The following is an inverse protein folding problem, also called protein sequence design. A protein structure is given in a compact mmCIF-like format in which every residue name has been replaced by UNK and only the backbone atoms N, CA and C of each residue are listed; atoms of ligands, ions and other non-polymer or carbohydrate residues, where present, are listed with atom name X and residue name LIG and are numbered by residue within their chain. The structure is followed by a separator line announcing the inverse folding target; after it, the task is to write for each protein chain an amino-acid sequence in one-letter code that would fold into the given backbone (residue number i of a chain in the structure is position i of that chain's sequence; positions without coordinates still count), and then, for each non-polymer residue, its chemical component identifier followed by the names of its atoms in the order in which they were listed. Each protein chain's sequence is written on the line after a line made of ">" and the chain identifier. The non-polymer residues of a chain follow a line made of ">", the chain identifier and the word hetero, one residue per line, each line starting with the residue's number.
data_IF_094814026419
#
_entry.id   IF_094814026419
#
_cell.length_a   1.000
_cell.length_b   1.000
_cell.length_c   1.000
_cell.angle_alpha   90.00
_cell.angle_beta   90.00
_cell.angle_gamma   90.00
#
_symmetry.space_group_name_H-M   'P 1'
#
loop_
_entity.id
_entity.type
_entity.pdbx_description
1 polymer ?
#
# COMPACT_ATOMS: atom_id res chain seq x y z
N UNK A 1 51.37 -3.57 -36.23
CA UNK A 1 51.40 -4.05 -37.65
C UNK A 1 50.15 -3.96 -37.47
N UNK A 2 48.73 -4.03 -38.37
CA UNK A 2 48.59 -3.94 -39.84
C UNK A 2 48.74 -5.22 -40.22
N UNK A 3 47.58 -5.72 -40.83
CA UNK A 3 46.51 -5.25 -41.78
C UNK A 3 45.61 -6.44 -41.93
N UNK A 4 43.70 -6.07 -42.49
CA UNK A 4 43.39 -5.17 -42.07
C UNK A 4 42.57 -4.54 -43.56
N UNK A 5 42.53 -5.55 -44.72
CA UNK A 5 41.42 -5.04 -45.90
C UNK A 5 40.59 -5.80 -46.27
N UNK A 6 39.39 -4.88 -46.99
CA UNK A 6 38.99 -3.92 -47.15
C UNK A 6 37.78 -3.60 -47.90
N UNK A 7 36.80 -3.14 -47.47
CA UNK A 7 35.94 -1.91 -48.23
C UNK A 7 34.68 -2.92 -49.37
N UNK A 8 33.13 -2.36 -49.07
CA UNK A 8 32.22 -2.06 -50.49
C UNK A 8 30.59 -1.80 -49.85
N UNK A 9 30.38 -1.05 -49.46
CA UNK A 9 29.52 -0.04 -50.28
C UNK A 9 28.69 -0.01 -51.37
N UNK A 10 27.58 0.04 -51.61
CA UNK A 10 26.45 1.13 -50.93
C UNK A 10 24.73 0.75 -51.55
N UNK A 11 24.39 1.42 -51.49
CA UNK A 11 22.68 1.29 -51.06
C UNK A 11 21.37 1.16 -52.48
N UNK A 12 20.68 1.20 -51.69
CA UNK A 12 18.88 1.45 -52.28
C UNK A 12 17.73 0.67 -52.00
N UNK A 13 16.48 0.96 -51.59
CA UNK A 13 15.76 1.66 -51.80
C UNK A 13 14.02 1.31 -51.52
N UNK A 14 13.43 2.70 -51.13
CA UNK A 14 12.31 2.49 -50.62
C UNK A 14 11.09 1.54 -50.97
N UNK A 15 10.43 1.00 -50.25
CA UNK A 15 8.69 0.46 -50.80
C UNK A 15 7.85 0.87 -50.00
N UNK A 16 6.75 1.57 -49.64
CA UNK A 16 5.66 1.88 -48.96
C UNK A 16 4.14 0.95 -50.06
N UNK A 17 4.11 -0.13 -49.11
CA UNK A 17 2.65 -0.94 -49.39
C UNK A 17 1.22 -0.59 -48.89
N UNK A 18 0.80 0.36 -49.96
CA UNK A 18 -0.88 0.45 -49.47
C UNK A 18 -1.60 -0.59 -50.03
N UNK A 19 -2.45 -1.04 -48.74
CA UNK A 19 -3.36 -2.35 -49.17
C UNK A 19 -4.76 -1.58 -49.17
N UNK A 20 -5.42 -2.26 -49.52
CA UNK A 20 -6.87 -1.56 -50.55
C UNK A 20 -7.62 -1.66 -49.69
N UNK A 21 -9.07 -0.95 -49.93
CA UNK A 21 -10.40 -0.82 -49.78
C UNK A 21 -11.21 -1.87 -50.07
N UNK A 22 -12.12 -2.43 -50.25
CA UNK A 22 -13.15 -2.92 -51.06
C UNK A 22 -14.05 -3.31 -50.48
N UNK A 23 -15.51 -2.72 -50.77
CA UNK A 23 -16.53 -2.51 -50.13
C UNK A 23 -17.33 -3.63 -50.62
N UNK A 24 -17.94 -4.39 -49.13
CA UNK A 24 -19.42 -5.35 -49.33
C UNK A 24 -20.57 -4.74 -48.85
N UNK A 25 -21.11 -5.09 -49.70
CA UNK A 25 -22.88 -4.30 -49.10
C UNK A 25 -23.68 -5.38 -47.82
N UNK A 26 -24.50 -4.45 -46.98
CA UNK A 26 -25.60 -5.46 -45.82
C UNK A 26 -26.21 -6.37 -46.37
N UNK A 27 -26.08 -6.94 -46.08
CA UNK A 27 -27.25 -8.12 -45.71
C UNK A 27 -27.61 -8.51 -44.35
N UNK A 28 -28.80 -8.14 -43.26
CA UNK A 28 -29.17 -8.10 -42.29
C UNK A 28 -29.31 -9.23 -41.43
N UNK A 29 -28.74 -9.28 -39.69
CA UNK A 29 -29.36 -9.98 -39.09
C UNK A 29 -29.04 -10.03 -37.57
N UNK A 30 -30.18 -9.49 -36.55
CA UNK A 30 -29.75 -9.07 -35.19
C UNK A 30 -29.05 -10.41 -34.52
N UNK A 31 -27.95 -9.83 -33.88
CA UNK A 31 -27.88 -9.98 -32.10
C UNK A 31 -26.79 -9.32 -31.74
N UNK A 32 -27.29 -8.68 -31.07
CA UNK A 32 -26.44 -7.77 -29.78
C UNK A 32 -25.69 -8.85 -28.89
N UNK A 33 -24.30 -8.29 -29.17
CA UNK A 33 -22.99 -8.79 -28.48
C UNK A 33 -22.39 -7.46 -27.56
N UNK A 34 -22.54 -7.46 -26.69
CA UNK A 34 -22.30 -6.39 -25.48
C UNK A 34 -20.93 -6.46 -25.60
N UNK A 35 -19.73 -6.04 -26.13
CA UNK A 35 -18.34 -5.84 -25.83
C UNK A 35 -17.88 -5.29 -24.42
N UNK A 36 -18.02 -5.97 -23.30
CA UNK A 36 -17.61 -5.38 -21.94
C UNK A 36 -16.30 -5.46 -22.22
N UNK A 37 -15.79 -3.89 -22.37
CA UNK A 37 -14.62 -3.61 -22.17
C UNK A 37 -14.18 -3.15 -20.73
N UNK A 38 -14.25 -4.33 -20.19
CA UNK A 38 -13.40 -4.25 -18.72
C UNK A 38 -12.09 -4.08 -18.58
N UNK A 39 -11.41 -2.99 -18.19
CA UNK A 39 -9.89 -3.05 -17.78
C UNK A 39 -9.11 -3.64 -16.98
N UNK A 40 -8.96 -4.52 -17.34
CA UNK A 40 -7.80 -5.64 -16.90
C UNK A 40 -6.48 -4.67 -16.63
N UNK A 41 -6.22 -4.78 -15.31
CA UNK A 41 -4.85 -4.23 -14.89
C UNK A 41 -4.01 -5.26 -14.91
N UNK A 42 -2.41 -5.22 -14.87
CA UNK A 42 -1.47 -5.81 -15.29
C UNK A 42 -1.55 -6.50 -14.29
N UNK A 43 -1.63 -6.39 -12.43
CA UNK A 43 -1.20 -7.37 -11.37
C UNK A 43 -2.09 -8.26 -11.24
N UNK A 44 -3.76 -8.37 -12.60
CA UNK A 44 -4.21 -9.89 -12.24
C UNK A 44 -3.45 -10.99 -12.97
N UNK A 45 -2.82 -10.57 -13.79
CA UNK A 45 -1.91 -12.10 -14.84
C UNK A 45 -0.72 -12.10 -14.22
N UNK A 46 -0.39 -11.96 -13.18
CA UNK A 46 1.19 -12.42 -12.56
C UNK A 46 0.77 -13.57 -11.18
N UNK A 47 -0.42 -13.79 -10.92
CA UNK A 47 -0.48 -15.38 -10.39
C UNK A 47 -1.22 -16.63 -11.06
N UNK A 48 -1.68 -16.21 -12.12
CA UNK A 48 -2.36 -17.58 -13.13
C UNK A 48 -1.39 -17.62 -14.15
N UNK A 49 -0.55 -18.63 -14.24
CA UNK A 49 0.07 -19.22 -14.79
C UNK A 49 -1.07 -20.62 -14.94
N UNK A 50 -1.68 -20.85 -15.95
CA UNK A 50 -2.50 -21.91 -15.85
C UNK A 50 -2.43 -23.51 -15.96
N UNK A 51 -1.31 -24.13 -15.52
CA UNK A 51 -0.38 -25.28 -15.27
C UNK A 51 -0.57 -25.97 -14.28
N UNK A 52 -0.62 -25.47 -13.30
CA UNK A 52 -1.26 -25.83 -11.90
C UNK A 52 -2.24 -26.17 -11.25
N UNK A 53 -3.49 -25.99 -11.78
CA UNK A 53 -4.99 -26.30 -11.59
C UNK A 53 -5.76 -27.47 -11.16
N UNK A 54 -4.96 -28.72 -11.64
CA UNK A 54 -6.04 -29.86 -11.41
C UNK A 54 -5.69 -30.66 -10.33
N UNK A 55 -4.26 -30.57 -9.12
CA UNK A 55 -4.02 -31.10 -8.00
C UNK A 55 -4.42 -29.88 -7.02
N UNK A 56 -5.00 -29.10 -6.92
CA UNK A 56 -5.73 -28.12 -5.65
C UNK A 56 -6.76 -28.49 -4.64
N UNK A 57 -6.25 -29.12 -3.82
CA UNK A 57 -7.49 -29.41 -2.51
C UNK A 57 -8.76 -28.42 -2.17
N UNK A 58 -9.60 -28.86 -1.99
CA UNK A 58 -11.28 -27.71 -1.77
C UNK A 58 -10.38 -26.61 -0.62
N UNK A 59 -9.80 -26.95 0.61
CA UNK A 59 -9.80 -25.93 1.43
C UNK A 59 -8.76 -24.61 0.96
N UNK A 60 -7.60 -25.41 -0.45
CA UNK A 60 -6.72 -24.15 -0.80
C UNK A 60 -7.60 -23.60 -1.58
N UNK A 61 -7.87 -23.61 -2.77
CA UNK A 61 -9.07 -22.89 -3.73
C UNK A 61 -9.97 -21.93 -2.77
N UNK A 62 -10.37 -22.46 -1.55
CA UNK A 62 -10.79 -21.89 -0.52
C UNK A 62 -10.39 -20.73 -0.11
N UNK A 63 -8.92 -20.57 0.38
CA UNK A 63 -7.49 -19.85 0.80
C UNK A 63 -7.83 -18.65 -0.46
N UNK A 64 -7.59 -19.48 -1.56
CA UNK A 64 -7.32 -18.27 -2.75
C UNK A 64 -8.16 -17.12 -2.96
N UNK A 65 -9.86 -17.52 -3.09
CA UNK A 65 -10.77 -16.92 -3.22
C UNK A 65 -10.84 -15.55 -2.01
N UNK A 66 -11.00 -16.27 -0.82
CA UNK A 66 -10.65 -15.40 0.50
C UNK A 66 -9.43 -13.92 0.25
N UNK A 67 -8.33 -14.43 0.09
CA UNK A 67 -7.16 -13.80 -0.38
C UNK A 67 -7.61 -12.86 -1.54
N UNK A 68 -8.16 -13.45 -2.53
CA UNK A 68 -8.38 -12.11 -3.83
C UNK A 68 -10.02 -11.33 -3.05
N UNK A 69 -10.60 -11.69 -2.41
CA UNK A 69 -11.52 -10.96 -1.90
C UNK A 69 -10.70 -9.68 -0.84
N UNK A 70 -9.96 -10.19 0.13
CA UNK A 70 -8.65 -9.18 0.58
C UNK A 70 -8.22 -8.07 -0.42
N UNK A 71 -7.72 -8.73 -1.12
CA UNK A 71 -6.86 -7.87 -1.96
C UNK A 71 -7.98 -6.80 -2.73
N UNK A 72 -9.05 -7.33 -3.12
CA UNK A 72 -9.58 -6.58 -3.97
C UNK A 72 -10.64 -5.73 -3.19
N UNK A 73 -10.84 -5.86 -1.94
CA UNK A 73 -11.40 -4.85 -1.10
C UNK A 73 -10.14 -3.91 -1.15
N UNK A 74 -8.69 -4.14 -0.48
CA UNK A 74 -7.71 -3.17 -0.61
C UNK A 74 -7.50 -2.45 -1.65
N UNK A 75 -7.53 -3.04 -2.43
CA UNK A 75 -7.65 -1.86 -3.73
C UNK A 75 -8.55 -1.18 -4.46
N UNK A 76 -9.85 -1.42 -4.02
CA UNK A 76 -11.00 -0.65 -4.25
C UNK A 76 -11.32 0.40 -3.33
N UNK A 77 -10.55 0.81 -2.56
CA UNK A 77 -10.58 1.68 -0.93
C UNK A 77 -10.88 3.36 -1.82
N UNK A 78 -12.00 4.42 -1.04
CA UNK A 78 -11.17 5.33 -1.97
C UNK A 78 -10.12 6.32 -1.71
N UNK A 79 -9.78 7.34 -2.15
CA UNK A 79 -8.66 8.05 -2.36
C UNK A 79 -8.26 8.98 -1.24
N UNK A 80 -7.98 8.24 -0.24
CA UNK A 80 -7.19 8.96 0.81
C UNK A 80 -5.57 9.68 0.50
N UNK A 81 -5.29 10.37 1.52
CA UNK A 81 -4.10 10.76 1.44
C UNK A 81 -2.69 10.28 0.73
N UNK A 82 -2.02 10.77 0.05
CA UNK A 82 -1.00 10.33 -0.59
C UNK A 82 0.00 8.94 0.29
N UNK A 83 0.41 9.91 1.31
CA UNK A 83 1.19 8.86 2.38
C UNK A 83 0.08 7.66 3.06
N UNK A 84 -1.23 8.07 3.03
CA UNK A 84 -2.36 6.60 3.65
C UNK A 84 -2.26 5.70 2.51
N UNK A 85 -2.41 6.08 1.31
CA UNK A 85 -2.15 4.96 0.11
C UNK A 85 -0.70 4.21 0.09
N UNK A 86 0.22 4.82 0.53
CA UNK A 86 2.12 4.69 0.65
C UNK A 86 1.86 3.35 1.00
N UNK A 87 1.02 3.61 2.41
CA UNK A 87 1.45 2.41 3.42
C UNK A 87 0.49 1.58 3.84
N UNK A 88 -0.89 1.88 3.46
CA UNK A 88 -1.79 1.21 3.99
C UNK A 88 -2.22 0.00 2.31
N UNK A 89 -1.69 0.22 1.18
CA UNK A 89 -2.06 -0.52 0.10
C UNK A 89 -0.91 -0.71 -0.90
N UNK A 90 0.08 0.52 -1.12
CA UNK A 90 1.30 0.35 -1.77
C UNK A 90 2.42 -0.81 -1.02
N UNK A 91 2.89 -0.65 0.30
CA UNK A 91 3.80 -1.12 1.02
C UNK A 91 3.23 -2.74 1.71
N UNK A 92 2.16 -2.28 1.98
CA UNK A 92 0.87 -3.96 2.11
C UNK A 92 1.27 -4.59 0.83
N UNK A 93 0.61 -4.26 -0.12
CA UNK A 93 0.61 -4.70 -1.52
C UNK A 93 2.25 -5.39 -1.77
N UNK A 94 3.56 -4.70 -1.57
CA UNK A 94 4.55 -4.86 -2.26
C UNK A 94 5.35 -6.08 -1.16
N UNK A 95 5.39 -6.03 0.56
CA UNK A 95 5.79 -7.00 1.39
C UNK A 95 4.81 -8.60 1.40
N UNK A 96 3.39 -8.32 0.77
CA UNK A 96 2.73 -9.59 0.83
C UNK A 96 2.84 -9.94 -0.13
N UNK A 97 3.26 -9.48 -1.52
CA UNK A 97 3.92 -10.21 -2.76
C UNK A 97 5.42 -10.79 -2.37
N UNK A 98 5.92 -9.77 -2.13
CA UNK A 98 7.53 -10.18 -1.60
C UNK A 98 7.16 -11.77 -0.98
N UNK A 99 6.53 -11.49 0.30
CA UNK A 99 6.46 -12.99 1.42
C UNK A 99 5.66 -13.57 0.49
N UNK A 100 4.87 -13.62 -0.76
CA UNK A 100 4.33 -14.76 -1.23
C UNK A 100 5.14 -15.39 -2.26
N UNK A 101 6.09 -14.69 -2.81
CA UNK A 101 6.82 -15.22 -4.09
C UNK A 101 8.34 -16.08 -2.97
N UNK A 102 8.66 -15.34 -2.07
CA UNK A 102 9.84 -16.11 -1.20
C UNK A 102 8.87 -17.48 -0.80
N UNK A 103 7.99 -17.27 -0.39
CA UNK A 103 7.22 -18.93 0.31
C UNK A 103 6.74 -19.96 -1.15
N UNK A 104 6.87 -19.22 -2.05
CA UNK A 104 6.53 -20.22 -3.35
C UNK A 104 7.98 -20.76 -3.99
N UNK A 105 9.25 -19.91 -3.35
CA UNK A 105 10.52 -20.71 -3.73
C UNK A 105 10.70 -21.87 -3.17
N UNK A 106 10.42 -22.01 -1.48
CA UNK A 106 10.59 -23.24 -0.89
C UNK A 106 9.75 -24.17 -1.36
N UNK A 107 9.05 -24.26 -2.12
CA UNK A 107 8.33 -25.21 -2.92
C UNK A 107 8.60 -25.81 -3.82
N UNK A 108 9.18 -25.40 -4.94
CA UNK A 108 9.28 -25.37 -6.20
C UNK A 108 11.10 -25.84 -6.80
N UNK A 109 12.13 -25.88 -5.57
CA UNK A 109 13.58 -25.99 -5.49
C UNK A 109 13.69 -26.07 -3.89
N UNK A 110 15.20 -27.37 -3.87
CA UNK A 110 16.26 -27.43 -3.00
C UNK A 110 16.91 -25.99 -2.47
N UNK A 111 16.68 -25.28 -1.59
CA UNK A 111 16.84 -23.79 -0.61
C UNK A 111 18.45 -23.58 -0.68
N UNK A 112 19.64 -24.72 -0.39
CA UNK A 112 20.77 -24.58 -0.06
C UNK A 112 21.07 -26.68 -1.14
N UNK A 113 22.07 -26.56 -1.65
CA UNK A 113 22.74 -27.45 -2.30
C UNK A 113 24.24 -27.55 -1.63
N UNK A 114 24.31 -28.72 -0.87
CA UNK A 114 25.98 -29.05 -0.19
C UNK A 114 26.82 -29.68 -0.53
N UNK A 115 27.91 -29.47 -0.97
CA UNK A 115 29.31 -29.75 -1.43
C UNK A 115 29.71 -31.14 -0.63
N UNK A 116 29.05 -32.44 -0.87
CA UNK A 116 29.16 -33.64 0.39
C UNK A 116 30.04 -34.67 -0.29
N UNK A 117 30.97 -35.26 0.96
CA UNK A 117 32.18 -35.80 0.60
C UNK A 117 30.97 -37.36 -0.53
N UNK A 118 31.75 -37.78 -1.81
CA UNK A 118 32.09 -38.32 -2.55
C UNK A 118 31.34 -39.92 -2.52
N UNK A 119 31.43 -40.46 -0.82
CA UNK A 119 31.08 -41.40 -0.78
C UNK A 119 29.83 -41.55 0.22
N UNK A 120 29.35 -40.29 -0.23
CA UNK A 120 27.31 -40.40 0.03
C UNK A 120 27.02 -41.12 -0.44
N UNK A 121 25.96 -41.80 -0.66
CA UNK A 121 24.45 -41.77 -1.53
C UNK A 121 23.76 -40.60 -1.89
N UNK A 122 22.97 -40.44 -2.80
CA UNK A 122 22.12 -39.68 -2.62
C UNK A 122 21.06 -38.84 -1.66
N UNK A 123 21.00 -40.45 -0.89
CA UNK A 123 20.01 -39.99 0.67
C UNK A 123 20.60 -39.43 1.18
N UNK A 124 21.62 -39.51 1.33
CA UNK A 124 22.32 -38.87 2.44
C UNK A 124 22.73 -37.40 1.81
N UNK A 125 22.70 -37.36 0.60
CA UNK A 125 23.01 -35.89 0.34
C UNK A 125 21.75 -35.12 0.49
N UNK A 126 20.70 -35.84 0.54
CA UNK A 126 19.68 -34.65 0.81
C UNK A 126 19.12 -34.48 2.01
N UNK A 127 19.91 -35.82 3.41
CA UNK A 127 19.15 -35.80 4.42
C UNK A 127 20.44 -34.33 4.89
N UNK A 128 22.12 -34.07 4.86
CA UNK A 128 22.43 -33.25 4.74
C UNK A 128 22.03 -31.62 3.84
N UNK A 129 21.61 -31.72 2.75
CA UNK A 129 21.21 -30.71 2.37
C UNK A 129 19.68 -30.09 3.64
N UNK A 130 18.90 -31.03 3.61
CA UNK A 130 18.00 -30.81 4.77
C UNK A 130 18.18 -30.12 6.23
N UNK A 131 19.59 -31.16 7.03
CA UNK A 131 19.92 -30.69 7.81
C UNK A 131 20.53 -29.46 8.15
N UNK A 132 21.68 -28.94 6.85
CA UNK A 132 22.32 -27.99 7.33
C UNK A 132 20.65 -26.36 6.92
N UNK A 133 19.93 -27.15 6.27
CA UNK A 133 19.25 -25.95 5.96
C UNK A 133 18.53 -25.61 7.31
N UNK A 134 18.24 -26.66 8.28
CA UNK A 134 17.26 -26.57 9.52
C UNK A 134 17.84 -26.03 10.81
N UNK A 135 19.55 -26.61 10.93
CA UNK A 135 20.28 -26.17 11.69
C UNK A 135 20.65 -24.50 11.56
N UNK A 136 21.11 -24.43 10.21
CA UNK A 136 21.65 -23.03 10.10
C UNK A 136 23.00 -23.20 9.57
N UNK A 137 23.51 -22.49 8.76
CA UNK A 137 25.09 -22.34 8.25
C UNK A 137 25.87 -20.77 8.84
N UNK A 138 27.16 -21.13 8.56
CA UNK A 138 27.56 -19.57 9.13
C UNK A 138 28.73 -19.08 7.74
N UNK A 139 29.38 -17.86 8.03
CA UNK A 139 30.30 -17.29 6.84
C UNK A 139 31.74 -17.14 7.42
N UNK A 140 32.61 -17.95 6.81
CA UNK A 140 33.96 -17.30 6.86
C UNK A 140 34.64 -16.94 5.07
N UNK A 141 35.51 -16.04 5.41
CA UNK A 141 35.85 -15.79 4.16
C UNK A 141 36.88 -16.77 3.68
N UNK A 142 37.42 -17.10 2.37
CA UNK A 142 38.03 -18.10 2.18
C UNK A 142 39.50 -18.15 1.71
N UNK A 143 39.93 -16.86 2.30
CA UNK A 143 41.43 -16.26 2.50
C UNK A 143 41.90 -16.32 4.00
N UNK A 144 40.75 -16.67 4.47
CA UNK A 144 40.96 -17.23 6.46
C UNK A 144 40.76 -18.91 6.45
N UNK A 145 42.01 -19.34 7.38
CA UNK A 145 41.38 -20.60 7.57
C UNK A 145 40.47 -20.98 8.69
N UNK A 146 39.90 -22.26 8.70
CA UNK A 146 39.10 -22.40 9.51
C UNK A 146 38.96 -22.04 10.72
N UNK A 147 38.90 -21.74 11.60
CA UNK A 147 38.74 -21.58 13.34
C UNK A 147 38.03 -22.55 13.81
N UNK A 148 39.15 -23.14 14.82
CA UNK A 148 39.14 -24.32 15.72
C UNK A 148 37.76 -24.28 16.84
N UNK A 149 38.25 -23.17 16.97
CA UNK A 149 37.04 -22.95 18.48
C UNK A 149 35.42 -22.75 17.47
N UNK A 150 34.33 -23.43 17.99
CA UNK A 150 33.34 -23.31 17.07
C UNK A 150 32.70 -22.19 17.29
N UNK A 151 32.94 -21.71 18.17
CA UNK A 151 32.48 -19.80 18.80
C UNK A 151 33.16 -18.52 17.52
N UNK A 152 34.27 -18.94 17.14
CA UNK A 152 35.12 -18.03 16.03
C UNK A 152 34.31 -18.25 14.63
N UNK A 153 34.30 -19.73 14.15
CA UNK A 153 33.53 -20.08 13.17
C UNK A 153 32.25 -19.58 13.33
N UNK A 154 31.10 -19.39 14.26
CA UNK A 154 29.88 -19.07 14.41
C UNK A 154 29.87 -17.80 14.55
N UNK A 155 31.12 -16.93 14.04
CA UNK A 155 30.94 -15.85 14.47
C UNK A 155 29.87 -14.73 13.68
N UNK A 156 29.56 -15.19 12.00
CA UNK A 156 28.82 -14.73 11.28
C UNK A 156 27.90 -15.83 10.94
N UNK A 157 26.54 -16.29 11.58
CA UNK A 157 25.30 -17.09 11.98
C UNK A 157 24.57 -16.94 10.46
N UNK A 158 24.36 -17.67 9.69
CA UNK A 158 23.42 -17.19 8.56
C UNK A 158 22.08 -18.29 8.57
N UNK A 159 20.99 -17.47 9.44
CA UNK A 159 19.84 -18.62 9.57
C UNK A 159 18.56 -17.57 9.30
N UNK A 160 18.61 -16.18 8.64
CA UNK A 160 17.62 -15.65 8.44
C UNK A 160 16.40 -16.21 7.31
N UNK A 161 17.35 -16.63 6.29
CA UNK A 161 15.98 -17.69 5.23
C UNK A 161 15.10 -18.43 5.66
N UNK A 162 14.58 -19.11 6.83
CA UNK A 162 13.98 -19.54 7.69
C UNK A 162 12.59 -18.47 7.80
N UNK A 163 12.64 -17.69 7.85
CA UNK A 163 12.39 -16.76 9.14
C UNK A 163 11.83 -15.08 8.17
N UNK A 164 12.50 -14.94 7.05
CA UNK A 164 12.52 -13.68 5.97
C UNK A 164 10.62 -14.04 5.39
N UNK A 165 9.79 -14.69 4.80
CA UNK A 165 8.75 -14.37 4.66
C UNK A 165 7.85 -14.50 5.52
N UNK A 166 8.02 -15.26 6.61
CA UNK A 166 6.69 -14.87 7.64
C UNK A 166 7.28 -13.39 8.25
N UNK A 167 8.44 -13.21 8.01
CA UNK A 167 8.24 -11.37 8.71
C UNK A 167 8.16 -10.48 7.85
N UNK A 168 8.30 -10.92 6.87
CA UNK A 168 7.84 -9.93 5.65
C UNK A 168 6.30 -9.80 5.81
N UNK A 169 5.69 -10.85 5.95
CA UNK A 169 4.39 -11.18 6.24
C UNK A 169 3.85 -10.36 6.89
N UNK A 170 4.58 -10.48 8.29
CA UNK A 170 4.11 -10.06 9.76
C UNK A 170 4.15 -8.14 9.73
N UNK A 171 4.92 -7.82 8.96
CA UNK A 171 5.17 -6.60 8.50
C UNK A 171 4.11 -5.98 7.61
N UNK A 172 3.65 -6.55 6.58
CA UNK A 172 2.73 -6.03 5.52
C UNK A 172 1.12 -6.31 6.38
N UNK A 173 0.99 -7.11 7.66
CA UNK A 173 0.21 -6.59 8.63
C UNK A 173 0.38 -5.57 9.33
N UNK A 174 1.23 -5.76 9.72
CA UNK A 174 1.85 -4.18 10.53
C UNK A 174 1.32 -2.98 9.72
N UNK A 175 1.54 -2.97 8.73
CA UNK A 175 1.86 -1.70 7.67
C UNK A 175 -0.14 -1.48 7.77
N UNK A 176 -0.73 -2.27 7.86
CA UNK A 176 -2.21 -1.98 7.55
C UNK A 176 -2.66 -1.90 8.95
N UNK A 177 -2.36 -2.13 9.87
CA UNK A 177 -2.61 -2.10 11.53
C UNK A 177 -3.57 -0.67 11.78
N UNK A 178 -2.32 0.56 11.02
CA UNK A 178 -2.98 1.91 11.72
C UNK A 178 -4.12 2.04 10.94
N UNK A 179 -4.48 1.86 9.70
CA UNK A 179 -5.57 2.09 8.85
C UNK A 179 -7.19 1.08 9.13
N UNK A 180 -6.75 -0.31 9.73
CA UNK A 180 -7.81 -0.77 10.65
C UNK A 180 -8.18 0.26 12.07
N UNK A 181 -7.28 1.02 12.73
CA UNK A 181 -7.52 1.47 13.98
C UNK A 181 -8.07 2.76 13.19
N UNK A 182 -7.60 3.58 12.39
CA UNK A 182 -8.83 4.79 12.10
C UNK A 182 -9.91 4.46 11.53
N UNK A 183 -10.01 3.58 10.96
CA UNK A 183 -11.49 2.86 10.12
C UNK A 183 -12.09 2.73 11.63
N UNK A 184 -11.96 2.22 12.57
CA UNK A 184 -13.10 1.76 13.74
C UNK A 184 -13.37 3.16 14.78
N UNK A 185 -11.91 3.82 14.42
CA UNK A 185 -12.12 5.24 15.63
C UNK A 185 -13.58 5.76 14.65
N UNK A 186 -13.00 6.13 13.68
CA UNK A 186 -14.16 6.89 12.44
C UNK A 186 -15.54 6.14 12.88
N UNK A 187 -15.71 4.95 13.13
CA UNK A 187 -17.30 3.99 13.28
C UNK A 187 -17.46 4.73 15.16
N UNK A 188 -16.43 4.43 15.42
CA UNK A 188 -16.93 5.12 16.83
C UNK A 188 -17.02 6.30 17.52
N UNK A 189 -17.08 7.26 16.81
CA UNK A 189 -16.88 8.57 16.22
C UNK A 189 -18.02 9.35 15.90
N UNK A 190 -19.06 8.02 15.34
CA UNK A 190 -20.85 8.65 15.29
C UNK A 190 -20.28 9.02 13.97
N UNK A 191 -19.44 9.45 12.82
CA UNK A 191 -19.29 9.68 11.67
C UNK A 191 -18.72 9.10 10.40
N UNK A 192 -19.08 8.46 9.87
CA UNK A 192 -18.91 7.37 8.30
C UNK A 192 -18.19 8.94 7.48
N UNK A 193 -16.82 9.05 7.77
CA UNK A 193 -16.51 9.91 6.67
C UNK A 193 -15.92 9.32 5.10
N UNK A 194 -15.93 7.93 5.34
CA UNK A 194 -15.83 7.05 4.08
C UNK A 194 -16.98 6.97 3.57
N UNK A 195 -18.01 7.03 4.15
CA UNK A 195 -19.28 6.88 3.23
C UNK A 195 -19.62 8.23 2.76
N UNK A 196 -19.74 8.79 3.79
CA UNK A 196 -19.75 10.58 3.10
C UNK A 196 -18.75 11.17 1.90
N UNK A 197 -17.85 10.68 1.97
CA UNK A 197 -16.21 10.81 0.55
C UNK A 197 -17.19 9.63 -0.56
N UNK A 198 -17.36 8.79 -0.19
CA UNK A 198 -18.53 7.61 -1.10
C UNK A 198 -19.21 8.05 -1.65
N UNK A 199 -19.90 9.02 -1.23
CA UNK A 199 -21.54 9.58 -1.47
C UNK A 199 -21.31 10.71 -2.52
N UNK A 200 -20.38 11.84 -2.06
CA UNK A 200 -20.34 12.88 -2.86
C UNK A 200 -19.51 12.53 -4.00
N UNK A 201 -18.61 11.62 -3.75
CA UNK A 201 -17.75 11.17 -4.98
C UNK A 201 -18.70 10.42 -6.30
N UNK A 202 -19.52 9.54 -5.79
CA UNK A 202 -20.78 9.37 -6.85
C UNK A 202 -21.44 10.14 -7.39
N UNK A 203 -22.07 10.84 -6.39
CA UNK A 203 -23.14 12.23 -7.12
C UNK A 203 -21.90 12.92 -8.17
N UNK A 204 -20.90 13.60 -7.87
CA UNK A 204 -19.95 14.11 -8.44
C UNK A 204 -19.58 13.47 -9.73
N UNK A 205 -19.75 11.79 -9.80
CA UNK A 205 -19.19 11.25 -11.17
C UNK A 205 -20.51 11.56 -11.80
N UNK A 206 -21.22 11.16 -11.30
CA UNK A 206 -23.05 11.68 -12.26
C UNK A 206 -23.46 12.73 -12.21
N UNK A 207 -23.10 13.85 -12.02
CA UNK A 207 -23.13 15.27 -12.01
C UNK A 207 -22.37 15.36 -13.70
N UNK A 208 -20.99 14.93 -13.64
CA UNK A 208 -19.41 15.22 -14.39
C UNK A 208 -20.63 14.43 -16.19
N UNK A 209 -21.31 13.30 -15.90
CA UNK A 209 -22.05 12.56 -17.28
C UNK A 209 -23.43 13.52 -17.61
N UNK A 210 -23.82 14.17 -17.06
CA UNK A 210 -25.09 15.09 -17.37
C UNK A 210 -24.78 16.07 -17.82
N UNK A 211 -25.24 16.95 -19.08
CA UNK A 211 -24.98 18.24 -19.41
C UNK A 211 -25.80 18.74 -19.09
N UNK A 212 -25.48 19.11 -17.93
CA UNK A 212 -26.29 20.20 -16.77
C UNK A 212 -25.37 21.53 -17.30
N UNK A 213 -26.47 22.66 -17.31
CA UNK A 213 -25.96 24.07 -16.72
C UNK A 213 -25.75 24.14 -15.24
N UNK A 214 -24.36 25.62 -15.42
CA UNK A 214 -23.93 25.23 -13.63
C UNK A 214 -24.86 25.45 -12.87
N UNK A 215 -25.99 26.19 -13.15
CA UNK A 215 -26.75 26.20 -11.99
C UNK A 215 -27.22 25.07 -11.77
N UNK A 216 -27.60 24.18 -12.61
CA UNK A 216 -27.92 22.68 -12.29
C UNK A 216 -27.45 22.05 -11.08
N UNK A 217 -26.23 21.94 -12.04
CA UNK A 217 -25.33 21.54 -10.86
C UNK A 217 -24.86 21.80 -9.87
N UNK A 218 -24.95 23.01 -8.93
CA UNK A 218 -25.02 23.69 -8.02
C UNK A 218 -26.83 23.30 -7.30
N UNK A 219 -27.43 23.45 -7.78
CA UNK A 219 -28.73 22.69 -7.30
C UNK A 219 -28.93 20.99 -6.69
N UNK A 220 -28.56 20.03 -7.20
CA UNK A 220 -27.86 19.70 -7.04
C UNK A 220 -26.82 18.89 -5.51
N UNK A 221 -25.92 19.97 -5.60
CA UNK A 221 -25.50 19.80 -4.72
C UNK A 221 -26.31 20.26 -3.36
N UNK A 222 -26.64 21.65 -3.45
CA UNK A 222 -28.08 21.88 -2.74
C UNK A 222 -28.79 21.24 -1.70
N UNK A 223 -29.76 20.59 -2.80
CA UNK A 223 -30.74 19.83 -2.59
C UNK A 223 -30.79 17.79 -2.00
N UNK A 224 -29.41 17.65 -2.57
CA UNK A 224 -29.03 16.22 -1.79
C UNK A 224 -27.45 16.34 -1.34
N UNK A 225 -26.47 16.51 -2.08
CA UNK A 225 -25.00 17.04 -1.38
C UNK A 225 -25.34 17.26 0.47
N UNK A 226 -25.23 18.69 0.45
CA UNK A 226 -25.04 19.73 1.24
C UNK A 226 -26.32 19.05 2.67
N UNK A 227 -27.29 18.57 2.25
CA UNK A 227 -28.61 18.38 2.91
C UNK A 227 -27.74 17.24 3.54
N UNK A 228 -27.09 15.84 3.10
CA UNK A 228 -26.97 14.37 3.90
C UNK A 228 -25.76 14.62 4.46
N UNK A 229 -24.82 15.45 4.51
CA UNK A 229 -23.57 16.21 4.85
C UNK A 229 -23.49 16.94 6.03
N UNK A 230 -24.50 18.01 6.09
CA UNK A 230 -25.37 18.92 7.21
C UNK A 230 -25.74 17.87 8.36
N UNK A 231 -26.48 16.86 7.47
CA UNK A 231 -27.31 16.04 8.52
C UNK A 231 -26.76 14.77 9.14
N UNK A 232 -25.65 14.84 8.28
CA UNK A 232 -24.39 13.58 8.79
C UNK A 232 -23.62 14.32 10.20
N UNK A 233 -23.01 15.72 9.73
CA UNK A 233 -22.39 16.56 10.90
C UNK A 233 -23.33 16.95 12.22
N UNK A 234 -24.29 17.10 11.83
CA UNK A 234 -25.52 17.52 13.20
C UNK A 234 -25.68 15.99 14.24
N UNK A 235 -25.88 14.64 13.75
CA UNK A 235 -25.97 13.16 14.05
C UNK A 235 -24.79 13.68 14.84
N UNK A 236 -23.25 13.46 14.39
CA UNK A 236 -22.22 12.93 14.71
C UNK A 236 -21.75 13.97 15.82
N UNK A 237 -21.90 15.76 16.17
CA UNK A 237 -22.06 15.93 17.28
C UNK A 237 -22.74 15.74 18.52
N UNK A 238 -23.74 15.37 17.80
CA UNK A 238 -25.01 14.68 19.37
C UNK A 238 -23.91 13.49 20.01
N UNK A 239 -23.47 12.57 19.07
CA UNK A 239 -23.05 11.51 19.82
C UNK A 239 -21.83 11.55 20.32
N UNK A 240 -20.94 12.87 21.10
CA UNK A 240 -19.60 13.36 20.74
C UNK A 240 -18.69 13.45 19.85
N UNK A 241 -18.89 13.00 18.33
CA UNK A 241 -18.09 13.36 17.20
C UNK A 241 -17.21 14.35 17.25
N UNK A 242 -17.13 15.63 18.38
CA UNK A 242 -16.01 16.43 18.34
C UNK A 242 -14.62 16.28 18.45
N UNK A 243 -14.27 15.07 17.62
CA UNK A 243 -12.87 14.31 18.30
C UNK A 243 -12.58 13.63 16.49
N UNK A 244 -12.98 13.75 15.67
CA UNK A 244 -12.59 13.03 14.53
C UNK A 244 -11.35 13.40 14.13
N UNK A 245 -11.12 14.71 13.80
CA UNK A 245 -9.87 15.22 13.44
C UNK A 245 -8.51 14.81 14.21
N UNK A 246 -8.68 15.24 15.68
CA UNK A 246 -7.55 14.40 16.83
C UNK A 246 -7.32 12.95 16.45
N UNK A 247 -8.70 11.83 16.48
CA UNK A 247 -8.41 10.91 16.20
C UNK A 247 -7.80 10.44 14.52
N UNK A 248 -7.87 11.52 13.65
CA UNK A 248 -7.25 11.17 12.88
C UNK A 248 -5.55 11.79 12.76
N UNK A 249 -5.32 12.86 13.66
CA UNK A 249 -4.26 13.27 14.37
C UNK A 249 -3.20 11.78 14.84
N UNK A 250 -3.72 11.10 15.47
CA UNK A 250 -3.54 9.86 16.71
C UNK A 250 -3.30 8.49 15.48
N UNK A 251 -3.99 8.70 14.61
CA UNK A 251 -4.19 8.15 13.72
C UNK A 251 -2.71 8.31 12.60
N UNK A 252 -2.24 9.07 11.89
CA UNK A 252 -1.01 9.25 11.52
C UNK A 252 0.36 9.36 12.05
N UNK A 253 0.40 10.05 13.52
CA UNK A 253 1.66 9.78 14.55
C UNK A 253 1.58 7.65 14.38
N UNK A 254 0.51 7.23 14.55
CA UNK A 254 0.84 5.29 14.93
C UNK A 254 0.91 5.34 13.27
N UNK A 255 0.69 6.12 12.31
CA UNK A 255 1.65 5.60 11.08
C UNK A 255 2.89 5.55 10.72
N UNK A 256 2.86 7.31 11.05
CA UNK A 256 4.48 7.48 11.27
C UNK A 256 5.25 7.15 12.16
N UNK A 257 5.26 6.44 13.59
CA UNK A 257 5.89 5.68 14.46
C UNK A 257 6.08 3.91 14.11
N UNK A 258 4.86 3.48 13.58
CA UNK A 258 4.85 2.14 13.00
C UNK A 258 6.15 2.30 11.38
N UNK A 259 5.63 3.06 10.34
CA UNK A 259 6.93 3.20 9.30
C UNK A 259 8.33 3.06 10.23
N UNK A 260 8.54 4.07 10.80
CA UNK A 260 9.91 4.18 11.21
C UNK A 260 10.00 2.71 11.93
N UNK A 261 9.16 2.23 13.22
CA UNK A 261 9.84 0.74 13.92
C UNK A 261 9.89 -0.24 12.73
N UNK A 262 9.35 0.08 11.51
CA UNK A 262 9.37 -1.41 10.77
C UNK A 262 10.85 -1.14 10.10
N UNK A 263 11.59 -0.12 9.52
CA UNK A 263 12.19 0.27 8.91
C UNK A 263 13.68 0.22 10.16
N UNK A 264 13.39 0.12 11.42
CA UNK A 264 14.29 -0.19 12.24
C UNK A 264 14.33 -1.79 12.21
N UNK A 265 13.03 -2.36 12.49
CA UNK A 265 13.26 -4.17 12.53
C UNK A 265 13.55 -4.22 11.30
N UNK A 266 13.66 -4.10 10.15
CA UNK A 266 14.69 -4.31 9.13
C UNK A 266 16.24 -4.37 9.50
N UNK A 267 16.78 -3.56 9.59
CA UNK A 267 17.75 -3.47 10.00
C UNK A 267 18.19 -4.11 10.73
N UNK A 268 17.78 -4.76 11.75
CA UNK A 268 17.89 -5.78 12.85
C UNK A 268 18.07 -7.29 12.21
N UNK A 269 16.82 -7.59 11.10
CA UNK A 269 16.44 -8.52 10.32
C UNK A 269 17.77 -8.86 9.55
N UNK A 270 18.58 -8.14 9.28
CA UNK A 270 19.06 -7.91 8.14
C UNK A 270 21.00 -8.18 9.16
N UNK A 271 21.04 -7.99 10.36
CA UNK A 271 22.22 -8.69 11.26
C UNK A 271 23.19 -7.77 10.69
N UNK A 272 22.99 -6.38 10.34
CA UNK A 272 24.12 -5.42 10.19
C UNK A 272 24.60 -5.19 11.93
N UNK A 273 25.95 -5.62 11.74
CA UNK A 273 26.73 -5.58 13.83
C UNK A 273 27.30 -4.60 13.51
N UNK A 274 27.51 -3.12 12.23
CA UNK A 274 28.34 -2.60 12.13
C UNK A 274 27.84 -0.84 12.06
N UNK A 275 26.43 -0.82 11.54
CA UNK A 275 25.81 0.33 11.28
C UNK A 275 24.03 0.32 11.06
N UNK A 276 23.36 1.40 12.01
CA UNK A 276 22.12 1.33 11.02
C UNK A 276 21.70 1.90 9.52
N UNK A 277 23.07 2.04 8.75
CA UNK A 277 22.87 2.79 8.01
C UNK A 277 23.42 1.93 6.80
N UNK A 278 23.15 0.69 6.76
CA UNK A 278 23.42 -0.69 6.31
C UNK A 278 22.84 -0.47 4.35
N UNK A 279 21.82 0.20 4.57
CA UNK A 279 21.48 0.41 2.73
C UNK A 279 22.15 1.15 2.01
N UNK A 280 23.10 2.22 2.91
CA UNK A 280 23.59 3.02 1.97
C UNK A 280 24.88 2.52 2.14
N UNK A 281 25.45 1.93 3.33
CA UNK A 281 26.92 1.04 2.82
C UNK A 281 27.23 0.18 2.05
N UNK A 282 26.06 -0.85 1.46
CA UNK A 282 26.05 -2.04 0.78
C UNK A 282 26.14 -1.28 -0.44
N UNK A 283 25.40 0.05 -0.67
CA UNK A 283 25.48 0.46 -2.01
C UNK A 283 26.46 1.03 -2.36
N UNK A 284 27.79 1.77 -1.42
CA UNK A 284 28.80 2.35 -1.51
C UNK A 284 29.87 1.06 -2.11
N UNK A 285 29.77 -0.13 -1.13
CA UNK A 285 30.44 -1.57 -1.41
C UNK A 285 30.26 -2.27 -2.74
N UNK A 286 28.84 -2.23 -3.08
CA UNK A 286 29.07 -2.76 -4.42
C UNK A 286 29.15 -1.66 -5.44
N UNK A 287 29.35 -0.53 -5.64
CA UNK A 287 29.67 0.69 -6.31
C UNK A 287 31.15 1.13 -6.41
N UNK A 288 32.51 0.39 -5.09
CA UNK A 288 33.72 0.30 -5.30
C UNK A 288 33.84 -1.72 -5.50
N UNK A 289 32.52 -2.10 -5.98
CA UNK A 289 32.98 -3.59 -6.43
C UNK A 289 33.46 -4.47 -5.98
N UNK A 290 33.31 -3.91 -4.38
CA UNK A 290 33.51 -4.88 -3.07
C UNK A 290 32.78 -5.87 -3.00
N UNK A 291 32.90 -7.26 -3.14
CA UNK A 291 31.89 -8.36 -3.10
C UNK A 291 31.39 -9.20 -1.55
N UNK A 292 30.51 -9.91 -1.43
CA UNK A 292 30.14 -10.96 -0.16
C UNK A 292 31.06 -11.63 0.13
N UNK A 293 32.35 -11.51 -0.62
CA UNK A 293 33.86 -12.25 -0.16
C UNK A 293 34.32 -11.87 1.08
N UNK A 294 34.61 -10.17 0.79
CA UNK A 294 35.12 -9.77 1.74
C UNK A 294 33.87 -9.26 3.16
N UNK A 295 32.98 -8.52 2.60
CA UNK A 295 32.01 -8.09 3.45
C UNK A 295 31.21 -9.09 4.84
N UNK A 296 31.10 -10.31 3.97
CA UNK A 296 30.09 -11.34 4.33
C UNK A 296 28.79 -10.68 4.56
N UNK A 297 27.87 -10.16 3.83
CA UNK A 297 26.89 -9.24 3.71
C UNK A 297 26.61 -10.27 2.29
N UNK A 298 25.57 -11.16 3.12
CA UNK A 298 24.47 -11.82 1.71
C UNK A 298 25.69 -13.00 1.04
N UNK A 299 26.27 -13.90 1.73
CA UNK A 299 27.32 -14.75 1.25
C UNK A 299 26.22 -15.79 0.27
N UNK A 300 27.34 -16.18 -0.57
CA UNK A 300 26.41 -17.38 -1.57
C UNK A 300 26.90 -18.67 -1.47
N UNK A 301 28.18 -18.63 -0.77
CA UNK A 301 28.58 -20.08 -0.21
C UNK A 301 28.82 -19.78 0.96
N UNK A 302 28.08 -20.94 1.89
CA UNK A 302 28.51 -21.16 3.69
C UNK A 302 28.60 -22.48 4.19
N UNK A 303 29.35 -22.11 5.28
CA UNK A 303 29.80 -23.13 5.65
C UNK A 303 28.72 -24.03 6.86
N UNK A 304 28.99 -25.28 6.63
CA UNK A 304 27.93 -25.87 7.80
C UNK A 304 28.86 -27.27 8.35
N UNK A 305 28.61 -27.46 9.80
CA UNK A 305 29.13 -28.97 10.61
C UNK A 305 27.95 -29.73 10.56
N UNK A 306 28.33 -30.52 10.13
CA UNK A 306 27.61 -31.76 10.27
C UNK A 306 27.69 -33.07 10.94
N UNK A 307 27.42 -33.11 11.95
CA UNK A 307 27.06 -33.84 13.07
C UNK A 307 26.96 -36.07 12.94
N UNK A 308 27.87 -36.35 12.84
CA UNK A 308 28.03 -38.23 12.61
C UNK A 308 27.81 -38.42 13.96
N UNK A 309 26.86 -39.33 14.62
CA UNK A 309 27.02 -39.92 15.52
C UNK A 309 27.23 -41.25 15.45
N UNK A 310 28.26 -42.25 16.22
CA UNK A 310 28.76 -43.39 16.43
C UNK A 310 28.78 -43.70 17.84
N UNK A 311 29.12 -44.94 17.84
CA UNK A 311 29.06 -45.22 19.45
C UNK A 311 30.49 -44.65 20.10
N UNK A 312 30.63 -43.86 21.30
CA UNK A 312 31.48 -43.66 22.27
C UNK A 312 32.30 -42.04 21.00
N UNK A 313 31.79 -41.88 19.67
CA UNK A 313 32.33 -40.78 19.01
C UNK A 313 31.22 -39.94 18.44
N UNK A 314 31.35 -38.55 18.48
CA UNK A 314 30.47 -37.60 17.53
C UNK A 314 31.99 -37.41 16.97
N UNK A 315 31.52 -37.38 15.12
CA UNK A 315 32.39 -36.81 14.27
C UNK A 315 31.79 -35.62 13.36
N UNK A 316 32.70 -34.80 13.38
CA UNK A 316 32.10 -33.57 12.84
C UNK A 316 32.62 -33.28 11.85
N UNK A 317 32.01 -33.17 10.43
CA UNK A 317 32.27 -32.55 9.27
C UNK A 317 31.57 -31.41 8.64
N UNK A 318 32.71 -30.39 7.97
CA UNK A 318 32.96 -29.55 7.57
C UNK A 318 31.87 -29.66 6.61
N UNK A 319 31.13 -28.99 5.03
CA UNK A 319 31.13 -29.12 4.37
C UNK A 319 30.13 -27.39 3.78
N UNK A 320 30.89 -27.33 2.82
CA UNK A 320 30.10 -26.53 1.84
C UNK A 320 29.30 -26.42 1.26
N UNK A 321 28.18 -25.58 1.58
CA UNK A 321 26.75 -24.76 1.12
C UNK A 321 26.73 -23.80 -0.12
N UNK A 322 26.03 -23.94 -1.15
CA UNK A 322 25.72 -23.03 -1.81
C UNK A 322 24.06 -22.31 -1.96
N UNK A 323 24.05 -21.05 -1.79
CA UNK A 323 23.37 -20.41 -0.54
C UNK A 323 21.99 -20.02 -2.06
N UNK A 324 21.43 -20.45 -2.73
CA UNK A 324 21.07 -19.88 -4.24
C UNK A 324 19.90 -19.18 -3.76
N UNK A 325 19.13 -18.89 -2.96
CA UNK A 325 17.87 -17.86 -3.08
C UNK A 325 18.79 -16.13 -2.34
N UNK A 326 19.90 -16.13 -1.62
CA UNK A 326 20.61 -15.05 -1.35
C UNK A 326 20.96 -13.98 -2.22
N UNK A 327 21.18 -14.46 -3.44
CA UNK A 327 20.91 -13.50 -4.40
C UNK A 327 19.86 -12.75 -4.99
N UNK A 328 18.94 -13.19 -4.36
CA UNK A 328 17.35 -12.46 -4.70
C UNK A 328 16.80 -12.16 -3.34
N UNK A 329 17.31 -12.22 -2.27
CA UNK A 329 17.22 -11.80 -0.63
C UNK A 329 18.32 -10.24 -1.20
N UNK A 330 19.62 -10.47 -0.83
CA UNK A 330 20.09 -9.06 -1.55
C UNK A 330 19.61 -8.26 -2.08
N UNK A 331 19.14 -8.59 -3.79
CA UNK A 331 18.42 -7.35 -4.27
C UNK A 331 16.95 -7.10 -3.41
N UNK A 332 16.42 -7.71 -3.35
CA UNK A 332 15.01 -7.35 -2.57
C UNK A 332 15.30 -6.60 -1.66
N UNK A 333 16.04 -7.22 -0.36
CA UNK A 333 16.42 -6.34 0.72
C UNK A 333 16.68 -4.62 0.48
N UNK A 334 18.01 -4.43 -0.59
CA UNK A 334 18.38 -3.09 -1.14
C UNK A 334 17.02 -2.63 -1.44
N UNK A 335 16.15 -2.90 -2.19
CA UNK A 335 15.24 -2.36 -2.43
C UNK A 335 14.08 -1.64 -1.36
N UNK A 336 13.71 -2.91 -0.69
CA UNK A 336 13.10 -2.37 0.41
C UNK A 336 13.61 -1.72 1.83
N UNK A 337 14.65 -1.50 1.71
CA UNK A 337 15.15 -0.72 2.35
C UNK A 337 14.71 0.60 2.01
N UNK A 338 15.20 1.00 0.77
CA UNK A 338 15.11 2.52 0.13
C UNK A 338 13.85 2.36 0.09
N UNK A 339 13.21 1.49 0.03
CA UNK A 339 11.48 1.86 0.23
C UNK A 339 10.69 2.20 1.47
N UNK A 340 11.15 1.53 2.00
CA UNK A 340 10.65 1.86 3.62
C UNK A 340 11.26 2.89 4.53
N UNK A 341 12.78 2.84 4.11
CA UNK A 341 12.67 4.49 4.30
C UNK A 341 12.19 6.26 3.91
N UNK A 342 12.09 5.61 2.09
CA UNK A 342 11.20 6.96 1.75
C UNK A 342 9.66 6.82 2.37
N UNK A 343 9.10 5.68 2.61
CA UNK A 343 7.93 5.81 3.39
C UNK A 343 7.76 6.19 4.41
N UNK A 344 8.77 6.21 5.40
CA UNK A 344 8.94 6.97 6.78
C UNK A 344 8.91 8.35 6.48
N UNK A 345 10.09 8.76 5.51
CA UNK A 345 9.82 10.33 5.26
C UNK A 345 8.79 10.90 4.98
N UNK A 346 8.01 10.08 3.81
CA UNK A 346 6.75 10.89 3.41
C UNK A 346 5.54 10.71 4.50
N UNK A 347 5.74 9.73 5.74
CA UNK A 347 4.63 9.88 6.50
C UNK A 347 5.08 10.56 7.60
N UNK A 348 6.70 11.17 7.80
CA UNK A 348 6.70 12.35 8.88
C UNK A 348 6.26 13.78 8.03
N UNK A 349 6.45 13.43 6.76
CA UNK A 349 6.19 15.19 6.37
C UNK A 349 4.33 15.21 6.31
N UNK A 350 3.71 13.99 5.93
CA UNK A 350 2.05 14.52 6.17
C UNK A 350 1.43 14.44 7.66
N UNK A 351 2.32 13.87 8.43
CA UNK A 351 2.12 13.89 9.97
C UNK A 351 2.32 15.42 10.81
N UNK A 352 3.46 15.59 10.22
CA UNK A 352 3.43 17.40 10.58
C UNK A 352 2.85 18.52 9.92
N UNK A 353 2.37 17.84 8.70
CA UNK A 353 1.52 18.52 8.02
C UNK A 353 0.02 18.78 8.90
N UNK A 354 -0.36 17.66 8.76
CA UNK A 354 -1.39 17.16 9.53
C UNK A 354 -1.89 17.86 11.43
N UNK A 355 -0.52 18.17 11.43
CA UNK A 355 -0.46 18.48 12.95
C UNK A 355 -0.51 20.14 13.01
N UNK A 356 -0.13 21.05 11.90
CA UNK A 356 0.30 22.17 11.73
C UNK A 356 -1.54 22.81 11.22
N UNK A 357 -2.06 21.55 10.40
CA UNK A 357 -3.04 22.60 9.79
C UNK A 357 -4.33 21.97 11.26
N UNK A 358 -4.26 21.29 12.17
CA UNK A 358 -4.90 21.01 13.31
C UNK A 358 -4.83 21.88 14.36
N UNK A 359 -3.46 22.38 14.55
CA UNK A 359 -3.04 23.14 15.60
C UNK A 359 -2.89 24.92 15.37
N UNK A 360 -3.04 24.93 14.11
CA UNK A 360 -3.30 26.47 13.49
C UNK A 360 -4.59 26.65 12.80
N UNK A 361 -5.05 27.95 12.94
CA UNK A 361 -6.45 27.94 12.35
C UNK A 361 -5.42 28.23 10.49
N UNK A 362 -5.70 27.37 10.18
CA UNK A 362 -4.81 26.81 8.35
C UNK A 362 -6.01 26.61 7.64
N UNK A 363 -7.31 25.49 8.06
CA UNK A 363 -7.85 25.18 7.88
C UNK A 363 -8.88 26.01 6.98
N UNK A 364 -9.05 27.15 8.16
CA UNK A 364 -10.12 27.93 7.66
C UNK A 364 -9.62 29.05 6.39
N UNK A 365 -8.09 29.41 6.23
CA UNK A 365 -7.46 29.78 5.14
C UNK A 365 -7.74 29.11 3.91
N UNK A 366 -7.98 27.87 3.90
CA UNK A 366 -8.02 26.70 2.28
C UNK A 366 -9.57 26.86 2.30
N UNK A 367 -10.34 26.37 3.31
CA UNK A 367 -11.89 26.68 3.40
C UNK A 367 -12.31 28.45 2.93
N UNK A 368 -12.23 29.48 3.35
CA UNK A 368 -12.31 30.89 2.79
C UNK A 368 -12.00 30.98 1.60
N UNK A 369 -10.70 30.08 0.51
CA UNK A 369 -10.40 30.22 -0.67
C UNK A 369 -11.23 29.54 -1.56
N UNK A 370 -11.89 28.45 -1.12
CA UNK A 370 -12.86 27.62 -1.79
C UNK A 370 -14.54 28.35 -2.04
N UNK A 371 -14.90 29.38 -0.89
CA UNK A 371 -15.91 30.30 -0.84
C UNK A 371 -15.66 31.01 -1.77
N UNK A 372 -14.65 32.13 -1.72
CA UNK A 372 -14.27 32.82 -2.30
C UNK A 372 -14.17 33.02 -4.39
N UNK A 373 -13.83 31.62 -4.79
CA UNK A 373 -13.88 30.51 -5.83
C UNK A 373 -15.80 30.37 -6.69
N UNK A 374 -16.64 30.41 -5.61
CA UNK A 374 -17.39 29.98 -5.55
C UNK A 374 -18.33 31.30 -5.79
N UNK A 375 -18.19 32.24 -4.85
CA UNK A 375 -18.09 33.86 -4.75
C UNK A 375 -18.24 34.69 -6.15
N UNK A 376 -17.08 34.74 -7.28
CA UNK A 376 -17.14 34.94 -8.32
C UNK A 376 -17.69 34.34 -9.23
N UNK A 377 -18.93 33.31 -8.76
CA UNK A 377 -19.13 32.57 -9.82
C UNK A 377 -20.96 32.35 -10.02
N UNK A 378 -21.38 32.95 -8.50
CA UNK A 378 -22.84 33.05 -8.20
C UNK A 378 -23.17 34.12 -8.02
N UNK A 379 -24.30 34.49 -8.89
CA UNK A 379 -25.44 35.78 -8.72
C UNK A 379 -25.65 36.40 -7.48
N UNK A 380 -25.92 35.36 -6.28
CA UNK A 380 -26.39 36.32 -5.10
C UNK A 380 -25.82 36.39 -3.92
N UNK A 381 -25.74 37.56 -3.08
CA UNK A 381 -24.74 37.74 -2.17
C UNK A 381 -24.65 36.43 -1.04
N UNK A 382 -23.59 35.63 -0.67
CA UNK A 382 -23.44 34.83 -0.46
C UNK A 382 -23.20 34.86 1.67
N UNK A 383 -24.19 33.96 2.32
CA UNK A 383 -23.99 34.00 3.69
C UNK A 383 -22.84 34.77 4.11
N UNK A 384 -22.77 35.21 5.47
CA UNK A 384 -21.82 35.48 6.49
C UNK A 384 -20.66 34.61 6.88
N UNK A 385 -19.64 35.01 5.65
CA UNK A 385 -18.10 33.65 6.32
C UNK A 385 -17.74 33.35 7.32
N UNK A 386 -17.99 34.04 8.03
CA UNK A 386 -17.22 33.85 9.58
C UNK A 386 -18.28 33.08 10.40
N UNK A 387 -19.43 33.51 10.27
CA UNK A 387 -20.75 32.86 11.16
C UNK A 387 -21.09 31.11 10.55
N UNK A 388 -20.70 31.30 8.97
CA UNK A 388 -20.62 29.59 8.62
C UNK A 388 -19.14 29.30 8.84
N UNK A 389 -18.25 29.48 9.01
CA UNK A 389 -17.33 28.88 9.80
C UNK A 389 -17.14 28.57 11.00
N UNK A 390 -17.70 29.26 11.92
CA UNK A 390 -18.00 29.30 13.35
C UNK A 390 -18.98 28.32 13.62
N UNK A 391 -19.93 28.40 12.81
CA UNK A 391 -20.91 26.84 12.75
C UNK A 391 -20.57 25.66 12.25
N UNK A 392 -19.25 25.47 11.48
CA UNK A 392 -19.01 24.44 10.66
C UNK A 392 -17.74 23.71 11.69
N UNK A 393 -17.28 24.66 13.04
CA UNK A 393 -16.64 24.11 13.60
C UNK A 393 -14.93 23.43 13.29
N UNK A 394 -14.30 22.80 13.81
CA UNK A 394 -12.88 22.15 13.59
C UNK A 394 -13.24 20.84 13.10
N UNK A 395 -13.91 20.51 13.17
CA UNK A 395 -14.74 18.98 12.84
C UNK A 395 -15.21 18.77 11.29
N UNK A 396 -15.99 19.59 11.28
CA UNK A 396 -16.35 20.02 10.46
C UNK A 396 -15.87 20.84 9.05
N UNK A 397 -14.87 21.45 9.20
CA UNK A 397 -13.45 22.10 8.22
C UNK A 397 -12.92 20.65 7.99
N UNK A 398 -12.62 19.84 8.60
CA UNK A 398 -11.68 18.72 8.40
C UNK A 398 -12.51 17.61 8.07
N UNK A 399 -13.67 17.59 7.93
CA UNK A 399 -14.34 16.73 7.19
C UNK A 399 -14.47 17.28 5.54
N UNK A 400 -14.57 18.50 5.46
CA UNK A 400 -14.54 19.29 4.54
C UNK A 400 -13.48 18.96 3.49
N UNK A 401 -12.05 19.47 4.01
CA UNK A 401 -10.75 19.09 3.85
C UNK A 401 -10.69 18.18 3.16
N UNK A 402 -11.02 16.59 4.18
CA UNK A 402 -10.76 15.36 3.39
C UNK A 402 -11.67 14.79 2.39
N UNK A 403 -13.00 15.31 2.11
CA UNK A 403 -14.01 15.28 0.92
C UNK A 403 -12.68 15.71 -0.02
N UNK A 404 -12.45 17.16 -0.26
CA UNK A 404 -11.65 17.91 -1.18
C UNK A 404 -10.19 17.34 -1.43
N UNK A 405 -9.29 16.87 -0.69
CA UNK A 405 -8.43 15.93 -0.91
C UNK A 405 -8.89 14.42 -1.76
N UNK A 406 -9.46 13.61 -1.49
CA UNK A 406 -10.40 12.78 -2.82
C UNK A 406 -11.28 13.16 -3.78
N UNK A 407 -11.60 14.24 -3.75
CA UNK A 407 -12.84 14.28 -5.25
C UNK A 407 -11.61 15.69 -5.92
N UNK A 408 -11.43 16.69 -5.07
CA UNK A 408 -10.61 17.56 -5.64
C UNK A 408 -11.18 19.06 -5.67
N UNK A 409 -10.44 20.05 -5.92
CA UNK A 409 -10.97 21.70 -5.48
C UNK A 409 -12.40 22.00 -5.88
N UNK A 410 -12.52 21.71 -7.39
CA UNK A 410 -13.78 22.25 -8.08
C UNK A 410 -14.96 21.49 -7.40
N UNK A 411 -14.87 20.20 -7.55
CA UNK A 411 -16.48 19.61 -6.74
C UNK A 411 -16.29 20.29 -5.16
N UNK A 412 -15.43 20.36 -4.58
CA UNK A 412 -15.13 21.05 -3.13
C UNK A 412 -15.69 22.60 -3.04
N UNK A 413 -15.74 23.12 -4.09
CA UNK A 413 -15.88 24.47 -4.38
C UNK A 413 -17.82 24.80 -4.14
N UNK A 414 -18.34 23.97 -4.81
CA UNK A 414 -19.71 23.85 -4.78
C UNK A 414 -20.30 23.18 -3.35
N UNK A 415 -19.55 21.88 -3.11
CA UNK A 415 -20.04 21.58 -1.86
C UNK A 415 -19.82 23.12 -0.65
N UNK A 416 -18.95 23.78 -0.45
CA UNK A 416 -18.63 24.84 0.50
C UNK A 416 -19.77 25.95 0.16
N UNK A 417 -20.09 26.31 -0.55
CA UNK A 417 -21.30 27.35 -1.10
C UNK A 417 -22.49 26.31 -0.77
N UNK A 418 -22.81 25.22 -1.02
CA UNK A 418 -24.06 24.74 -1.33
C UNK A 418 -24.32 24.73 1.04
N UNK A 419 -23.18 23.90 1.09
CA UNK A 419 -23.29 23.68 2.80
C UNK A 419 -23.72 25.33 3.29
N UNK A 420 -22.86 26.56 2.80
CA UNK A 420 -23.33 27.35 3.66
C UNK A 420 -24.73 27.79 3.40
N UNK A 421 -25.32 27.93 2.35
CA UNK A 421 -27.03 28.13 1.99
C UNK A 421 -27.94 27.19 2.69
N UNK A 422 -27.01 26.14 3.12
CA UNK A 422 -28.12 24.89 3.41
C UNK A 422 -28.10 25.17 5.42
N UNK A 423 -26.83 25.21 5.79
CA UNK A 423 -26.67 25.97 7.56
C UNK A 423 -27.47 27.41 7.55
N UNK A 424 -27.44 28.06 6.29
CA UNK A 424 -27.89 29.32 6.33
C UNK A 424 -29.53 29.15 6.41
N UNK A 425 -29.72 28.56 5.88
CA UNK A 425 -31.44 27.76 5.72
C UNK A 425 -32.02 27.25 6.70
N UNK A 426 -31.13 26.82 7.17
CA UNK A 426 -31.39 25.55 8.71
C UNK A 426 -31.58 26.68 9.82
N UNK A 427 -30.33 28.00 9.97
CA UNK A 427 -30.60 28.65 10.76
C UNK A 427 -32.06 29.93 10.63
N UNK A 428 -32.35 29.81 9.72
CA UNK A 428 -33.81 30.46 9.20
C UNK A 428 -34.73 29.73 9.98
N UNK A 429 -34.80 28.36 9.55
CA UNK A 429 -35.88 27.54 10.14
C UNK A 429 -35.47 27.66 11.15
N UNK A 430 -34.32 27.10 12.30
CA UNK A 430 -33.76 27.42 13.70
C UNK A 430 -34.55 28.81 14.89
N UNK A 431 -34.86 30.09 13.85
CA UNK A 431 -35.50 31.07 14.73
C UNK A 431 -36.70 31.10 14.28
N UNK A 432 -36.77 30.82 12.76
CA UNK A 432 -38.46 30.67 12.41
C UNK A 432 -38.73 28.86 12.66
N UNK A 433 -39.50 28.86 14.31
CA UNK A 433 -40.23 27.91 14.82
C UNK A 433 -38.76 26.94 15.20
N UNK A 434 -39.04 26.58 16.56
CA UNK A 434 -39.99 25.46 17.61
C UNK A 434 -41.36 25.39 16.97
N UNK A 435 -41.66 24.73 16.09
CA UNK A 435 -42.93 23.96 15.64
C UNK A 435 -42.86 22.71 15.54
N UNK A 436 -43.69 21.80 16.39
CA UNK A 436 -43.70 20.77 16.63
C UNK A 436 -43.53 19.52 15.11
N UNK A 437 -43.28 19.70 14.27
CA UNK A 437 -44.33 19.09 13.05
C UNK A 437 -43.07 18.69 12.21
N UNK A 438 -41.70 17.99 12.67
CA UNK A 438 -40.70 17.24 11.89
C UNK A 438 -41.27 16.16 12.23
N UNK A 439 -41.52 15.00 10.86
CA UNK A 439 -42.11 13.43 11.53
C UNK A 439 -40.99 12.49 11.66
N UNK A 440 -39.94 13.01 11.79
CA UNK A 440 -38.85 12.46 12.20
C UNK A 440 -38.62 12.51 14.08
N UNK A 441 -39.04 13.05 14.65
CA UNK A 441 -39.07 13.94 16.16
C UNK A 441 -39.99 12.85 17.11
N UNK A 442 -41.17 12.50 16.11
CA UNK A 442 -42.41 12.15 16.72
C UNK A 442 -41.83 10.09 16.84
N UNK A 443 -41.25 9.95 16.34
CA UNK A 443 -40.35 8.59 16.38
C UNK A 443 -39.40 8.18 17.09
N UNK A 444 -38.82 9.22 17.44
CA UNK A 444 -37.66 9.20 18.53
C UNK A 444 -38.39 8.74 19.99
N UNK A 445 -39.63 9.89 19.96
CA UNK A 445 -40.30 9.38 21.75
C UNK A 445 -41.26 8.67 21.67
N UNK A 446 -41.53 8.10 20.45
CA UNK A 446 -42.53 6.86 20.63
C UNK A 446 -41.51 5.85 21.18
N UNK A 447 -40.37 5.86 20.74
CA UNK A 447 -39.17 4.41 21.25
C UNK A 447 -39.04 4.46 22.53
N UNK A 448 -39.51 5.49 23.36
CA UNK A 448 -38.42 5.50 24.98
C UNK A 448 -39.29 5.55 25.91
N UNK A 449 -40.61 5.03 25.77
CA UNK A 449 -41.81 5.11 26.54
C UNK A 449 -42.12 3.72 26.86
#
# INVERSE_FOLDING_TARGET
>A
MFDKEYYGVGPRLLGLGYLRVENAVCKGGLREASVNLSSTHPLRSFLLSSEGLEEMTSPQLGAINSVNSLIDKVLKQPKGDVADRLNSRVTVGLLAVSAAVLLSTHFWGSPINCWSPAQFTSTWIEFVNQYCYVHGTYFVPFDEELPYDEKDRRKVPINYYQWVPYILACQALLFYLPRFIWKSLCVFSGFDLMGAIGFVNRSWAEIKKSPQSFAGRMEVFEKHVAVYLADSLILGRQKKGHLIGLFYLFATILQCLNAWAQWLWLNSVIQSHVSNTWGFSVVTEIIHGIGWQQTGHFPRITHCDFARRRPASVQMDTVLCVLHLNIYYEKLFIFLWFWMFFVAVVTTINTIWWSLTLCRKNATKTVRGYFMLTETMASQKPPMMSKFLDELGQDGLFVMEQITLNIGRVPASYLTYAMSVELERRRALGGSEYDETSPLYEKSKKASV
#
